data_IF_473533403436
#
_entry.id   IF_473533403436
#
_cell.length_a   1.000
_cell.length_b   1.000
_cell.length_c   1.000
_cell.angle_alpha   90.00
_cell.angle_beta   90.00
_cell.angle_gamma   90.00
#
_symmetry.space_group_name_H-M   'P 1'
#
loop_
_entity.id
_entity.type
_entity.pdbx_description
1 polymer ?
#
# COMPACT_ATOMS: atom_id res chain seq x y z
N UNK A 1 5.65 40.73 -20.81
CA UNK A 1 5.25 39.27 -21.39
C UNK A 1 6.59 38.80 -21.10
N UNK A 2 6.47 38.30 -19.30
CA UNK A 2 7.41 37.44 -19.21
C UNK A 2 7.09 35.66 -19.03
N UNK A 3 7.98 34.75 -19.90
CA UNK A 3 7.73 33.16 -19.95
C UNK A 3 8.48 33.18 -19.26
N UNK A 4 8.14 32.21 -18.29
CA UNK A 4 9.12 31.72 -16.55
C UNK A 4 8.86 30.00 -17.47
N UNK A 5 9.71 29.11 -17.65
CA UNK A 5 9.65 27.79 -17.92
C UNK A 5 10.16 27.42 -17.05
N UNK A 6 9.98 26.00 -17.22
CA UNK A 6 10.45 25.12 -15.74
C UNK A 6 10.11 23.35 -15.99
N UNK A 7 11.26 22.39 -16.32
CA UNK A 7 10.55 21.35 -16.61
C UNK A 7 11.10 20.75 -15.71
N UNK A 8 10.40 19.89 -14.74
CA UNK A 8 9.90 19.44 -13.66
C UNK A 8 9.69 17.76 -14.09
N UNK A 9 10.81 17.17 -14.52
CA UNK A 9 10.40 15.45 -14.62
C UNK A 9 9.44 15.48 -15.99
N UNK A 10 8.26 15.11 -16.06
CA UNK A 10 7.48 14.85 -16.67
C UNK A 10 6.64 16.02 -17.53
N UNK A 11 6.19 17.36 -16.65
CA UNK A 11 5.66 18.39 -16.60
C UNK A 11 6.61 19.51 -17.00
N UNK A 12 5.34 20.02 -18.39
CA UNK A 12 6.04 20.98 -19.04
C UNK A 12 4.76 22.18 -18.55
N UNK A 13 5.58 23.27 -17.96
CA UNK A 13 4.59 24.21 -17.12
C UNK A 13 5.06 25.52 -17.90
N UNK A 14 4.35 26.58 -18.29
CA UNK A 14 4.36 27.70 -18.52
C UNK A 14 3.25 28.98 -17.81
N UNK A 15 4.08 29.83 -17.45
CA UNK A 15 3.18 30.82 -16.63
C UNK A 15 3.52 32.23 -17.74
N UNK A 16 2.21 32.29 -17.74
CA UNK A 16 2.06 33.65 -18.39
C UNK A 16 1.80 34.93 -17.87
N UNK A 17 2.65 35.94 -17.71
CA UNK A 17 2.30 37.01 -16.52
C UNK A 17 1.75 38.25 -17.37
N UNK A 18 0.65 38.60 -17.05
CA UNK A 18 0.04 39.88 -17.35
C UNK A 18 -1.09 39.92 -16.37
N UNK A 19 -2.06 41.33 -16.37
CA UNK A 19 -3.01 41.28 -15.16
C UNK A 19 -3.71 40.17 -14.95
N UNK A 20 -3.39 39.12 -15.32
CA UNK A 20 -4.21 37.85 -15.13
C UNK A 20 -3.21 36.53 -15.06
N UNK A 21 -2.84 35.95 -14.27
CA UNK A 21 -1.59 34.38 -14.55
C UNK A 21 -2.50 33.25 -14.93
N UNK A 22 -2.12 33.07 -16.19
CA UNK A 22 -2.53 31.76 -16.69
C UNK A 22 -0.91 30.38 -16.61
N UNK A 23 -1.38 29.40 -16.09
CA UNK A 23 -0.70 28.15 -15.81
C UNK A 23 -1.21 26.90 -16.43
N UNK A 24 -0.13 26.38 -17.74
CA UNK A 24 -0.78 25.55 -18.42
C UNK A 24 0.47 25.09 -18.37
N UNK A 25 -0.10 23.42 -17.55
CA UNK A 25 0.72 22.34 -17.64
C UNK A 25 0.18 20.88 -18.41
N UNK A 26 1.60 20.61 -19.50
CA UNK A 26 1.27 18.93 -19.82
C UNK A 26 2.02 17.83 -19.17
N UNK A 27 1.13 17.18 -19.09
CA UNK A 27 1.40 15.71 -18.30
C UNK A 27 1.87 14.96 -19.20
N UNK A 28 3.04 14.30 -19.38
CA UNK A 28 3.45 13.24 -20.46
C UNK A 28 3.40 11.74 -19.43
N UNK A 29 2.51 11.20 -19.90
CA UNK A 29 2.66 10.10 -19.00
C UNK A 29 2.52 8.45 -20.13
N UNK A 30 3.18 7.36 -19.99
CA UNK A 30 3.18 6.35 -20.74
C UNK A 30 1.87 5.42 -20.11
N UNK A 31 1.15 5.38 -21.36
CA UNK A 31 -0.21 4.48 -21.52
C UNK A 31 -0.25 3.20 -20.42
N UNK A 32 -1.28 2.97 -19.63
CA UNK A 32 -0.92 1.90 -18.80
C UNK A 32 -0.87 0.77 -19.79
N UNK A 33 -0.42 -0.06 -20.04
CA UNK A 33 -0.16 -1.43 -21.28
C UNK A 33 -0.30 -2.86 -20.73
N UNK A 34 -0.21 -2.56 -19.30
CA UNK A 34 -0.07 -4.29 -18.24
C UNK A 34 -0.93 -4.29 -17.50
N UNK A 35 -1.72 -4.89 -16.97
CA UNK A 35 -2.66 -5.56 -16.55
C UNK A 35 -2.03 -6.26 -14.94
N UNK A 36 -2.01 -6.02 -13.73
CA UNK A 36 -1.96 -6.47 -12.48
C UNK A 36 -3.22 -6.70 -11.89
N UNK A 37 -2.80 -7.38 -10.98
CA UNK A 37 -3.89 -7.48 -9.41
C UNK A 37 -3.31 -7.41 -8.62
N UNK A 38 -4.28 -6.76 -7.15
CA UNK A 38 -3.44 -6.50 -5.98
C UNK A 38 -4.56 -6.88 -5.31
N UNK A 39 -4.43 -7.15 -4.06
CA UNK A 39 -5.50 -7.22 -2.73
C UNK A 39 -5.28 -6.04 -2.47
N UNK A 40 -6.71 -5.81 -2.12
CA UNK A 40 -7.28 -4.64 -1.31
C UNK A 40 -7.18 -4.76 0.40
N UNK A 41 -7.09 -3.69 0.80
CA UNK A 41 -7.32 -3.66 2.72
C UNK A 41 -8.66 -4.09 3.03
N UNK A 42 -9.13 -3.58 2.52
CA UNK A 42 -10.78 -3.95 2.99
C UNK A 42 -11.40 -4.92 3.26
N UNK A 43 -12.34 -5.19 4.19
CA UNK A 43 -12.87 -6.61 4.77
C UNK A 43 -14.34 -6.17 5.26
N UNK A 44 -14.68 -7.37 4.84
CA UNK A 44 -16.45 -7.49 4.57
C UNK A 44 -16.99 -6.41 5.05
N UNK A 45 -16.93 -6.29 6.34
CA UNK A 45 -17.56 -4.55 7.15
C UNK A 45 -17.65 -3.57 6.67
N UNK A 46 -16.42 -3.60 6.34
CA UNK A 46 -16.00 -2.09 5.62
C UNK A 46 -14.66 -1.57 5.85
N UNK A 47 -14.42 -2.22 7.48
CA UNK A 47 -13.08 -1.84 7.67
C UNK A 47 -11.57 -2.02 6.85
N UNK A 48 -11.22 -1.85 7.93
CA UNK A 48 -9.49 -1.87 6.71
C UNK A 48 -8.42 -2.63 7.25
N UNK A 49 -7.48 -4.05 6.93
CA UNK A 49 -6.20 -4.53 7.20
C UNK A 49 -5.76 -3.23 7.02
N UNK A 50 -4.12 -3.23 7.74
CA UNK A 50 -3.73 -2.27 7.19
C UNK A 50 -2.33 -2.60 6.47
N UNK A 51 -2.09 -2.22 5.45
CA UNK A 51 -1.22 -2.72 4.08
C UNK A 51 -0.40 -1.42 4.17
N UNK A 52 0.90 -1.87 4.40
CA UNK A 52 2.19 -0.33 3.92
C UNK A 52 2.75 -1.00 2.75
N UNK A 53 3.40 0.50 1.78
CA UNK A 53 3.74 -0.03 1.14
C UNK A 53 5.23 0.94 1.18
N UNK A 54 6.33 0.22 1.20
CA UNK A 54 7.61 0.65 1.32
C UNK A 54 8.49 1.10 -0.08
N UNK A 55 9.33 1.74 -0.55
CA UNK A 55 9.90 1.82 -1.64
C UNK A 55 11.14 2.93 -0.78
N UNK A 56 12.20 2.69 -1.04
CA UNK A 56 13.45 3.31 -0.50
C UNK A 56 14.09 2.73 0.50
N UNK A 57 13.42 1.98 1.38
CA UNK A 57 14.03 1.52 2.69
C UNK A 57 14.45 0.55 2.86
N UNK A 58 15.55 0.66 3.64
CA UNK A 58 16.38 -0.94 3.52
C UNK A 58 15.28 -2.24 4.54
N UNK A 59 15.78 -3.12 4.78
CA UNK A 59 15.06 -4.08 5.15
C UNK A 59 14.74 -3.71 6.99
N UNK A 60 16.11 -3.40 7.36
CA UNK A 60 16.57 -2.81 9.08
C UNK A 60 15.97 -2.04 9.62
N UNK A 61 15.69 -0.47 8.52
CA UNK A 61 15.17 0.63 8.77
C UNK A 61 13.69 0.01 8.61
N UNK A 62 13.42 -0.60 7.60
CA UNK A 62 11.71 -0.72 7.94
C UNK A 62 10.99 -1.72 9.29
N UNK A 63 12.08 -2.68 9.13
CA UNK A 63 11.82 -3.30 10.52
C UNK A 63 11.88 -3.09 11.88
N UNK A 64 12.74 -1.79 11.93
CA UNK A 64 12.73 -0.47 12.94
C UNK A 64 11.76 -0.04 13.15
N UNK A 65 10.84 0.84 11.94
CA UNK A 65 9.79 1.65 12.32
C UNK A 65 8.47 0.48 12.35
N UNK A 66 8.39 -0.93 12.13
CA UNK A 66 7.05 -1.38 12.32
C UNK A 66 7.18 -2.08 13.88
N UNK A 67 8.26 -1.99 14.37
CA UNK A 67 8.79 -2.39 15.61
C UNK A 67 7.67 -1.38 16.16
N UNK A 68 8.60 -0.19 16.35
CA UNK A 68 7.51 1.14 16.65
C UNK A 68 6.50 1.31 16.54
N UNK A 69 5.93 1.37 15.27
CA UNK A 69 4.23 0.99 15.62
C UNK A 69 3.46 -0.23 15.79
N UNK A 70 4.09 -1.33 16.01
CA UNK A 70 3.49 -1.81 16.94
C UNK A 70 3.54 -1.91 18.15
N UNK A 71 4.38 -1.09 19.27
CA UNK A 71 4.65 -0.53 20.30
C UNK A 71 3.55 0.83 20.29
N UNK A 72 3.57 1.71 19.47
CA UNK A 72 3.15 2.62 19.49
C UNK A 72 1.44 2.29 19.53
N UNK A 73 0.88 1.84 18.59
CA UNK A 73 -0.91 1.31 18.61
C UNK A 73 -0.76 0.04 18.99
N UNK A 74 -0.31 -0.92 19.47
CA UNK A 74 -0.71 -1.88 20.23
C UNK A 74 -0.90 -3.08 19.28
N UNK A 75 -0.23 -3.14 17.98
CA UNK A 75 -0.86 -3.83 16.82
C UNK A 75 -0.04 -4.87 16.75
N UNK A 76 -0.38 -5.93 16.37
CA UNK A 76 -0.13 -7.31 16.23
C UNK A 76 0.75 -7.33 15.15
N UNK A 77 0.77 -8.99 14.75
CA UNK A 77 2.26 -9.19 13.82
C UNK A 77 2.28 -8.56 12.03
N UNK A 78 3.14 -8.07 11.99
CA UNK A 78 3.20 -8.27 10.63
C UNK A 78 3.82 -8.29 9.89
N UNK A 79 3.56 -9.40 8.30
CA UNK A 79 3.85 -10.39 7.50
C UNK A 79 4.36 -9.06 6.40
N UNK A 80 5.58 -9.75 6.07
CA UNK A 80 6.66 -8.81 4.93
C UNK A 80 6.79 -9.99 3.69
N UNK A 81 6.37 -8.65 2.81
CA UNK A 81 6.61 -9.46 1.38
C UNK A 81 7.72 -8.32 0.66
N UNK A 82 8.92 -8.79 -0.02
CA UNK A 82 9.84 -8.50 -1.09
C UNK A 82 9.29 -8.02 -1.89
N UNK A 83 9.72 -6.94 -2.92
CA UNK A 83 9.03 -6.60 -3.80
C UNK A 83 10.30 -6.91 -4.70
N UNK A 84 9.99 -6.85 -5.94
CA UNK A 84 11.40 -7.52 -7.05
C UNK A 84 12.70 -6.76 -7.00
N UNK A 85 12.86 -5.71 -6.08
CA UNK A 85 14.21 -4.79 -5.41
C UNK A 85 14.29 -4.86 -4.11
N UNK A 86 15.48 -4.40 -4.31
CA UNK A 86 16.15 -4.89 -2.38
C UNK A 86 15.88 -3.70 -1.19
N UNK A 87 15.04 -2.62 -1.63
CA UNK A 87 14.46 -1.55 -1.20
C UNK A 87 13.02 -1.51 -1.20
N UNK A 88 11.92 -2.65 -1.19
CA UNK A 88 11.16 -2.16 -1.37
C UNK A 88 10.25 -3.13 -1.07
N UNK A 89 9.14 -2.91 -0.21
CA UNK A 89 8.52 -3.85 0.98
C UNK A 89 7.51 -4.11 0.59
N UNK A 90 6.65 -4.81 0.64
CA UNK A 90 5.08 -4.68 1.33
C UNK A 90 5.14 -5.40 3.00
N UNK A 91 4.49 -4.82 3.68
CA UNK A 91 3.76 -5.01 5.33
C UNK A 91 2.36 -5.23 5.46
N UNK A 92 2.03 -6.35 6.32
CA UNK A 92 0.54 -6.45 5.95
C UNK A 92 0.55 -6.86 7.73
N UNK A 93 -0.78 -6.28 8.38
CA UNK A 93 -1.05 -6.67 9.53
C UNK A 93 -2.51 -6.77 9.37
N UNK A 94 -2.73 -7.81 10.36
CA UNK A 94 -4.30 -7.96 10.09
C UNK A 94 -5.37 -7.86 10.73
N UNK A 95 -4.71 -6.88 12.04
CA UNK A 95 -6.04 -6.19 13.08
C UNK A 95 -6.53 -5.35 12.22
N UNK A 96 -7.99 -4.87 11.86
CA UNK A 96 -9.08 -4.35 11.46
C UNK A 96 -9.38 -2.86 12.39
N UNK A 97 -9.46 -2.07 11.45
CA UNK A 97 -9.33 -1.00 11.56
C UNK A 97 -10.64 0.27 10.81
N UNK A 98 -11.06 1.19 11.42
CA UNK A 98 -12.26 1.53 10.68
C UNK A 98 -11.09 2.80 9.62
N UNK A 99 -11.55 3.50 8.72
CA UNK A 99 -10.90 4.10 7.72
C UNK A 99 -9.81 4.63 8.39
N UNK A 100 -10.98 6.17 9.26
CA UNK A 100 -9.36 6.93 9.82
C UNK A 100 -8.28 6.51 10.93
N UNK A 101 -9.52 5.93 11.51
CA UNK A 101 -8.22 4.62 12.47
C UNK A 101 -7.11 4.12 11.47
N UNK A 102 -6.94 3.27 10.44
CA UNK A 102 -6.26 3.07 9.38
C UNK A 102 -5.59 4.14 8.84
N UNK A 103 -5.77 5.06 8.45
CA UNK A 103 -5.39 6.66 7.94
C UNK A 103 -4.40 7.04 8.49
N UNK A 104 -4.85 7.06 10.22
CA UNK A 104 -4.08 7.72 11.15
C UNK A 104 -2.80 6.76 11.40
N UNK A 105 -2.77 5.77 12.12
CA UNK A 105 -1.49 4.69 11.80
C UNK A 105 -0.78 4.52 10.46
N UNK A 106 -1.28 4.47 9.29
CA UNK A 106 -0.69 4.65 8.31
C UNK A 106 0.27 5.78 7.57
N UNK A 107 -0.46 6.89 8.88
CA UNK A 107 0.23 8.13 8.39
C UNK A 107 1.86 8.18 8.94
N UNK A 108 1.80 7.55 10.37
CA UNK A 108 2.96 7.56 11.34
C UNK A 108 4.47 6.85 10.27
N UNK A 109 3.84 5.83 9.30
CA UNK A 109 5.30 5.14 8.66
C UNK A 109 5.78 5.79 7.66
N UNK A 110 6.68 5.24 7.35
CA UNK A 110 7.71 5.78 5.72
C UNK A 110 7.02 5.26 4.72
N UNK A 111 5.77 4.64 4.42
CA UNK A 111 4.56 4.38 2.78
C UNK A 111 4.87 5.31 2.50
N UNK A 112 4.82 5.01 1.09
CA UNK A 112 4.70 5.80 -0.04
C UNK A 112 3.92 6.77 -0.34
N UNK A 113 3.95 7.73 -0.55
CA UNK A 113 3.69 9.81 -0.36
C UNK A 113 1.72 8.97 -1.38
N UNK A 114 2.16 8.72 -2.20
CA UNK A 114 1.14 8.14 -2.89
C UNK A 114 0.09 6.98 -2.34
N UNK A 115 0.63 6.25 -1.84
CA UNK A 115 0.00 5.00 -1.00
C UNK A 115 -0.77 5.47 0.10
N UNK A 116 -0.18 6.32 0.77
CA UNK A 116 -0.97 7.15 1.93
C UNK A 116 -1.93 7.98 1.65
N UNK A 117 -2.18 8.50 0.42
CA UNK A 117 -3.23 9.03 -0.18
C UNK A 117 -4.05 8.42 -0.69
N UNK A 118 -3.94 7.02 -1.34
CA UNK A 118 -5.16 6.46 -1.95
C UNK A 118 -6.03 6.32 -1.44
N UNK A 119 -6.52 6.34 -0.07
CA UNK A 119 -8.04 6.20 -0.29
C UNK A 119 -8.89 7.35 -0.49
N UNK A 120 -8.22 8.82 -0.34
CA UNK A 120 -8.82 9.83 -0.37
C UNK A 120 -9.08 10.15 -1.80
N UNK A 121 -8.43 9.66 -2.64
CA UNK A 121 -7.98 9.96 -4.15
C UNK A 121 -8.72 9.06 -4.93
N UNK A 122 -9.10 7.83 -4.19
CA UNK A 122 -9.63 6.80 -5.07
C UNK A 122 -11.30 6.21 -4.56
N UNK A 123 -12.02 6.54 -5.32
CA UNK A 123 -13.50 5.94 -5.22
C UNK A 123 -13.95 5.21 -4.02
N UNK A 124 -13.32 4.21 -4.48
CA UNK A 124 -13.45 2.75 -3.72
C UNK A 124 -12.70 3.06 -2.19
N UNK A 125 -11.79 4.05 -1.52
CA UNK A 125 -11.69 3.97 0.00
C UNK A 125 -10.69 3.05 0.35
N UNK A 126 -9.69 2.28 -0.21
CA UNK A 126 -9.25 1.24 0.07
C UNK A 126 -7.17 1.56 -0.73
N UNK A 127 -6.47 1.01 0.30
CA UNK A 127 -5.55 0.58 -0.09
C UNK A 127 -5.18 -0.79 -0.63
N UNK A 128 -4.30 -0.87 -1.80
CA UNK A 128 -4.03 -1.99 -2.76
C UNK A 128 -2.70 -2.56 -2.70
N UNK A 129 -2.21 -3.59 -2.29
CA UNK A 129 -1.10 -4.21 -2.36
C UNK A 129 -0.99 -5.00 -3.77
N UNK A 130 0.20 -5.05 -4.25
CA UNK A 130 0.02 -5.85 -5.58
C UNK A 130 0.97 -6.96 -5.20
N UNK A 131 -0.28 -8.31 -5.59
CA UNK A 131 0.12 -9.65 -5.22
C UNK A 131 0.49 -10.44 -6.60
N UNK A 132 0.65 -10.12 -7.67
CA UNK A 132 0.39 -10.61 -9.04
C UNK A 132 2.12 -10.37 -9.42
N UNK A 133 2.67 -10.81 -10.85
CA UNK A 133 3.22 -10.10 -11.48
C UNK A 133 3.58 -9.10 -12.08
N UNK A 134 3.91 -8.31 -12.75
CA UNK A 134 3.68 -6.83 -13.33
C UNK A 134 4.74 -6.46 -14.17
N UNK A 135 4.00 -6.66 -15.41
CA UNK A 135 4.96 -7.33 -16.60
C UNK A 135 6.32 -8.04 -16.64
N UNK A 136 7.11 -7.60 -16.33
CA UNK A 136 8.80 -8.15 -15.97
C UNK A 136 9.31 -8.43 -14.80
N UNK A 137 8.58 -7.65 -14.21
CA UNK A 137 8.50 -7.57 -12.25
C UNK A 137 7.76 -8.92 -11.68
N UNK A 138 8.71 -9.18 -10.95
CA UNK A 138 8.28 -10.75 -9.81
C UNK A 138 6.79 -10.27 -9.64
N UNK A 139 6.09 -11.24 -8.71
CA UNK A 139 4.98 -10.73 -7.63
C UNK A 139 5.87 -10.88 -6.61
N UNK A 140 5.52 -10.20 -5.87
CA UNK A 140 6.17 -9.99 -4.24
C UNK A 140 6.10 -11.65 -3.66
N UNK A 141 7.26 -11.76 -2.76
CA UNK A 141 7.35 -13.29 -2.04
C UNK A 141 7.33 -12.64 -0.93
N UNK A 142 7.24 -13.86 0.44
CA UNK A 142 6.82 -13.48 2.01
C UNK A 142 8.35 -13.85 1.88
N UNK A 143 8.67 -12.92 3.00
CA UNK A 143 10.56 -12.63 3.54
C UNK A 143 10.73 -13.03 4.94
N UNK A 144 9.17 -12.41 5.51
CA UNK A 144 9.15 -12.52 7.63
C UNK A 144 8.89 -11.87 8.36
N UNK A 145 8.35 -11.89 9.17
CA UNK A 145 7.03 -12.05 10.02
C UNK A 145 8.18 -10.98 11.59
N UNK A 146 7.51 -10.02 11.40
CA UNK A 146 7.58 -9.14 12.80
C UNK A 146 6.69 -9.66 13.90
N UNK A 147 6.98 -10.55 14.67
CA UNK A 147 6.02 -10.84 15.86
C UNK A 147 5.60 -9.67 16.83
N UNK A 148 4.66 -9.94 16.82
CA UNK A 148 3.88 -9.12 18.27
C UNK A 148 2.62 -10.04 18.57
N UNK A 149 2.81 -10.20 20.01
CA UNK A 149 2.16 -10.33 21.65
C UNK A 149 0.24 -9.57 21.51
N UNK A 150 0.44 -8.64 20.96
CA UNK A 150 -0.56 -8.15 21.01
C UNK A 150 -1.62 -8.50 20.28
N UNK A 151 -2.80 -8.58 21.06
CA UNK A 151 -3.82 -9.07 20.60
C UNK A 151 -5.27 -8.17 21.02
N UNK A 152 -4.84 -6.73 20.72
CA UNK A 152 -6.22 -5.80 21.54
C UNK A 152 -7.48 -5.68 20.14
N UNK A 153 -7.00 -6.16 18.91
CA UNK A 153 -7.96 -5.86 17.72
C UNK A 153 -8.37 -7.09 17.28
N UNK A 154 -9.75 -7.07 16.59
CA UNK A 154 -10.06 -7.82 15.84
C UNK A 154 -9.10 -7.78 14.19
N UNK A 155 -9.07 -9.50 14.04
CA UNK A 155 -8.54 -9.31 12.97
C UNK A 155 -9.17 -9.87 11.30
N UNK A 156 -8.89 -9.91 10.56
CA UNK A 156 -9.18 -10.15 8.97
C UNK A 156 -9.05 -11.73 8.55
N UNK A 157 -9.90 -13.03 9.02
CA UNK A 157 -9.91 -13.95 8.43
C UNK A 157 -9.77 -14.34 7.11
N UNK A 158 -10.40 -13.86 6.41
CA UNK A 158 -10.32 -13.60 4.59
C UNK A 158 -8.68 -13.04 4.38
N UNK A 159 -8.48 -11.99 4.77
CA UNK A 159 -7.04 -11.66 4.78
C UNK A 159 -5.89 -12.87 5.19
N UNK A 160 -6.32 -13.37 5.67
CA UNK A 160 -5.17 -14.57 6.44
C UNK A 160 -5.47 -15.53 5.77
N UNK A 161 -6.39 -16.25 5.09
CA UNK A 161 -6.13 -17.13 4.25
C UNK A 161 -6.41 -17.14 3.33
N UNK A 162 -6.27 -15.77 2.35
CA UNK A 162 -5.47 -15.36 1.28
C UNK A 162 -4.31 -14.84 1.68
N UNK A 163 -3.18 -14.89 2.13
CA UNK A 163 -1.89 -15.28 2.55
C UNK A 163 -1.39 -16.25 2.84
N UNK A 164 -2.01 -16.98 3.12
CA UNK A 164 -1.90 -18.08 3.49
C UNK A 164 -1.93 -19.39 1.84
N UNK A 165 -2.91 -19.12 1.14
CA UNK A 165 -3.08 -19.64 -0.21
C UNK A 165 -1.81 -18.98 -1.23
N UNK A 166 -1.69 -17.73 -1.01
CA UNK A 166 -1.37 -16.97 -2.13
C UNK A 166 0.30 -17.25 -2.04
N UNK A 167 0.77 -17.25 -0.96
CA UNK A 167 2.25 -17.26 -0.56
C UNK A 167 2.53 -18.29 0.25
N UNK A 168 1.19 -19.24 -0.06
CA UNK A 168 2.09 -20.75 1.22
C UNK A 168 2.72 -20.91 2.47
N UNK A 169 2.03 -19.65 3.06
CA UNK A 169 2.05 -20.04 5.00
C UNK A 169 1.56 -20.40 5.08
N UNK A 170 1.66 -20.55 6.60
CA UNK A 170 1.02 -21.35 7.87
C UNK A 170 1.23 -20.24 9.38
N UNK A 171 0.23 -19.42 9.00
CA UNK A 171 -0.39 -18.41 10.19
C UNK A 171 -0.75 -19.30 11.23
N UNK A 172 -2.38 -20.00 10.46
CA UNK A 172 -2.73 -20.56 11.18
C UNK A 172 -3.36 -19.51 12.19
N UNK A 173 -4.96 -20.09 12.93
CA UNK A 173 -5.76 -19.26 12.95
C UNK A 173 -5.65 -18.48 14.09
N UNK A 174 -5.76 -17.38 13.99
CA UNK A 174 -5.50 -16.20 15.10
C UNK A 174 -6.28 -15.84 16.07
N UNK A 175 -6.39 -15.02 16.93
CA UNK A 175 -7.03 -14.83 18.51
C UNK A 175 -8.01 -13.56 17.69
N UNK A 176 -9.42 -13.35 17.97
CA UNK A 176 -10.04 -12.20 17.99
C UNK A 176 -10.14 -12.15 16.51
N UNK A 177 -10.63 -13.31 15.49
CA UNK A 177 -10.79 -13.37 14.11
C UNK A 177 -12.29 -13.37 14.37
N UNK A 178 -12.54 -12.24 13.05
CA UNK A 178 -13.79 -12.14 12.71
C UNK A 178 -14.45 -13.06 12.02
N UNK A 179 -13.87 -14.06 11.14
CA UNK A 179 -14.84 -15.38 11.31
C UNK A 179 -15.42 -14.84 9.47
N UNK A 180 -15.08 -14.31 9.08
CA UNK A 180 -15.94 -14.11 7.56
C UNK A 180 -14.54 -14.14 6.53
N UNK A 181 -14.36 -15.37 6.10
CA UNK A 181 -13.20 -16.12 5.39
C UNK A 181 -13.79 -16.31 3.46
N UNK A 182 -15.58 -16.46 3.43
CA UNK A 182 -15.52 -15.45 1.70
C UNK A 182 -15.00 -14.35 1.23
N UNK A 183 -15.13 -13.22 1.72
CA UNK A 183 -15.09 -12.14 1.29
C UNK A 183 -13.86 -11.71 1.66
N UNK A 184 -12.69 -11.27 0.23
CA UNK A 184 -11.71 -10.93 -0.48
C UNK A 184 -11.39 -10.05 -1.44
N UNK A 185 -11.28 -9.09 -1.45
CA UNK A 185 -11.63 -7.77 -2.92
C UNK A 185 -10.62 -7.88 -3.23
N UNK A 186 -10.52 -8.34 -4.79
CA UNK A 186 -9.48 -8.40 -5.42
C UNK A 186 -9.48 -7.14 -6.79
N UNK A 187 -8.50 -6.21 -6.78
CA UNK A 187 -8.45 -5.56 -7.91
C UNK A 187 -7.68 -5.25 -8.68
N UNK A 188 -8.09 -5.36 -10.09
CA UNK A 188 -7.48 -5.55 -11.36
C UNK A 188 -7.33 -3.62 -11.74
N UNK A 189 -5.98 -3.28 -11.79
CA UNK A 189 -5.43 -1.90 -12.21
C UNK A 189 -4.55 -2.28 -13.24
N UNK A 190 -4.82 -1.06 -14.22
CA UNK A 190 -3.50 -0.68 -15.01
C UNK A 190 -2.42 0.10 -14.31
N UNK A 191 -0.88 -0.46 -15.25
CA UNK A 191 -0.46 0.22 -14.67
C UNK A 191 0.81 0.76 -15.82
N UNK A 192 1.67 1.85 -15.58
CA UNK A 192 2.38 1.90 -16.37
C UNK A 192 3.99 1.15 -16.07
N UNK A 193 4.63 0.82 -17.32
CA UNK A 193 5.81 -0.11 -17.16
C UNK A 193 6.88 0.84 -17.15
N UNK A 194 8.05 0.61 -15.73
CA UNK A 194 9.01 1.23 -15.88
C UNK A 194 9.98 0.00 -16.50
N UNK A 195 10.20 0.21 -17.88
CA UNK A 195 11.57 -0.76 -18.52
C UNK A 195 12.84 -0.62 -18.23
#
# INVERSE_FOLDING_TARGET
MYLNFSILGRTLSFKIVNDKVFNISFLIVKKPDKETYGVTSRCFDGSHSIFLDYDGLTFEEMTDELENIIYEFGLSSFYIFKNDTDKSFHAICLDKFRMYEAMDIISYTSADKGFKKAPILFKQRRWVLRVSPKGKRKKPEYLATIKSDNNAYEKSTAHRIFLEANYNMKIGKLKMEDGFDEFIDICRYNTGANC
#
